data_IF_959683216609
#
_entry.id   IF_959683216609
#
_cell.length_a   1.000
_cell.length_b   1.000
_cell.length_c   1.000
_cell.angle_alpha   90.00
_cell.angle_beta   90.00
_cell.angle_gamma   90.00
#
_symmetry.space_group_name_H-M   'P 1'
#
loop_
_entity.id
_entity.type
_entity.pdbx_description
1 polymer ?
#
# COMPACT_ATOMS: atom_id res chain seq x y z
N UNK A 1 18.37 9.45 62.70
CA UNK A 1 17.96 9.79 61.45
C UNK A 1 17.80 8.79 60.88
N UNK A 2 16.44 9.25 59.87
CA UNK A 2 16.02 7.68 59.08
C UNK A 2 16.48 8.13 57.89
N UNK A 3 16.68 7.18 56.90
CA UNK A 3 16.04 7.49 55.52
C UNK A 3 15.79 5.78 54.54
N UNK A 4 14.40 6.14 54.31
CA UNK A 4 14.04 4.74 53.61
C UNK A 4 14.12 4.91 52.05
N UNK A 5 14.30 4.22 51.45
CA UNK A 5 14.61 4.13 50.07
C UNK A 5 13.23 3.93 49.19
N UNK A 6 13.57 4.77 47.93
CA UNK A 6 12.44 4.87 46.94
C UNK A 6 12.42 3.25 46.55
N UNK A 7 11.03 2.36 46.61
CA UNK A 7 10.43 1.21 46.03
C UNK A 7 9.69 1.83 44.48
N UNK A 8 9.91 1.30 43.59
CA UNK A 8 8.63 1.70 42.24
C UNK A 8 7.12 1.27 42.63
N UNK A 9 6.64 2.37 41.46
CA UNK A 9 4.95 1.91 42.03
C UNK A 9 4.69 0.26 41.41
N UNK A 10 3.59 0.25 42.05
CA UNK A 10 2.77 -1.24 41.65
C UNK A 10 1.75 -0.26 40.77
N UNK A 11 1.96 -0.52 39.03
CA UNK A 11 1.02 -0.54 38.15
C UNK A 11 0.63 -1.23 37.30
N UNK A 12 -0.50 -2.26 38.15
CA UNK A 12 -1.39 -2.97 37.30
C UNK A 12 -1.67 -2.85 36.30
N UNK A 13 -1.29 -2.98 35.23
CA UNK A 13 -1.92 -2.58 33.89
C UNK A 13 -3.19 -3.67 33.45
N UNK A 14 -4.00 -2.88 33.03
CA UNK A 14 -5.21 -3.77 32.38
C UNK A 14 -4.84 -4.34 31.58
N UNK A 15 -3.79 -4.91 30.65
CA UNK A 15 -3.78 -5.10 30.15
C UNK A 15 -2.92 -6.98 30.21
N UNK A 16 -2.55 -6.99 31.68
CA UNK A 16 -2.29 -7.82 32.00
C UNK A 16 -3.13 -9.01 32.45
N UNK A 17 -4.35 -8.75 32.84
CA UNK A 17 -5.27 -9.12 33.23
C UNK A 17 -6.44 -9.88 32.31
N UNK A 18 -6.15 -9.17 30.87
CA UNK A 18 -6.60 -10.22 30.03
C UNK A 18 -5.61 -11.19 28.98
N UNK A 19 -4.68 -11.46 29.33
CA UNK A 19 -3.33 -12.11 29.28
C UNK A 19 -3.72 -14.00 29.81
N UNK A 20 -4.11 -13.56 31.15
CA UNK A 20 -4.24 -14.54 32.12
C UNK A 20 -5.42 -15.70 32.31
N UNK A 21 -6.21 -15.54 31.37
CA UNK A 21 -7.32 -16.90 31.59
C UNK A 21 -6.96 -17.71 30.29
N UNK A 22 -6.31 -18.39 30.01
CA UNK A 22 -5.94 -19.73 30.07
C UNK A 22 -4.66 -20.05 30.23
N UNK A 23 -4.44 -20.83 31.67
CA UNK A 23 -3.32 -21.40 32.00
C UNK A 23 -3.83 -22.78 32.44
N UNK A 24 -3.49 -23.60 30.96
CA UNK A 24 -3.48 -24.97 31.63
C UNK A 24 -2.10 -25.76 31.22
N UNK A 25 -1.18 -26.51 32.38
CA UNK A 25 -0.08 -26.54 31.76
C UNK A 25 0.37 -28.03 31.50
N UNK A 26 0.91 -27.78 30.15
CA UNK A 26 1.16 -29.03 29.20
C UNK A 26 2.75 -28.52 28.21
N UNK A 27 3.67 -29.77 28.37
CA UNK A 27 4.52 -29.41 27.36
C UNK A 27 5.23 -28.56 25.99
N UNK A 28 6.65 -28.95 26.27
CA UNK A 28 7.45 -28.53 25.75
C UNK A 28 7.17 -29.69 23.93
N UNK A 29 7.15 -28.45 23.58
CA UNK A 29 7.98 -28.42 21.71
C UNK A 29 7.48 -26.62 20.83
N UNK A 30 8.57 -26.00 21.12
CA UNK A 30 8.01 -24.69 20.13
C UNK A 30 7.89 -25.07 19.11
N UNK A 31 6.64 -25.01 18.62
CA UNK A 31 6.86 -25.30 16.80
C UNK A 31 8.04 -24.38 16.16
N UNK A 32 8.26 -25.08 15.39
CA UNK A 32 9.26 -24.12 14.40
C UNK A 32 8.16 -22.94 14.14
N UNK A 33 9.20 -21.48 14.04
CA UNK A 33 8.36 -20.19 13.46
C UNK A 33 8.90 -20.30 11.92
N UNK A 34 7.79 -21.31 11.20
CA UNK A 34 7.57 -20.66 9.80
C UNK A 34 7.43 -19.63 9.49
N UNK A 35 8.34 -18.67 9.24
CA UNK A 35 8.35 -17.22 9.07
C UNK A 35 7.03 -17.26 8.42
N UNK A 36 6.20 -16.46 8.61
CA UNK A 36 4.87 -16.53 7.85
C UNK A 36 5.89 -16.30 6.36
N UNK A 37 4.94 -16.56 5.50
CA UNK A 37 4.92 -16.90 3.61
C UNK A 37 4.18 -15.09 3.73
N UNK A 38 5.18 -14.51 2.77
CA UNK A 38 4.62 -13.06 2.36
C UNK A 38 3.58 -13.36 1.46
N UNK A 39 2.25 -13.45 1.92
CA UNK A 39 1.56 -12.93 0.69
C UNK A 39 1.59 -12.59 -0.71
N UNK A 40 0.90 -12.73 -1.07
CA UNK A 40 0.40 -11.97 -2.55
C UNK A 40 0.33 -10.86 -2.55
N UNK A 41 -0.40 -10.18 -1.79
CA UNK A 41 -0.85 -8.71 -0.77
C UNK A 41 0.46 -8.19 -0.19
N UNK A 42 1.08 -8.90 1.07
CA UNK A 42 2.46 -7.89 1.30
C UNK A 42 3.59 -7.79 -0.04
N UNK A 43 3.61 -9.22 -0.94
CA UNK A 43 4.72 -8.89 -2.07
C UNK A 43 4.43 -7.58 -3.59
N UNK A 44 2.88 -7.63 -3.74
CA UNK A 44 2.38 -6.74 -4.14
C UNK A 44 3.03 -5.14 -3.50
N UNK A 45 2.26 -5.29 -2.45
CA UNK A 45 3.12 -4.14 -1.47
C UNK A 45 4.30 -3.34 -0.94
N UNK A 46 5.43 -4.53 -1.19
CA UNK A 46 6.83 -4.61 -0.93
C UNK A 46 7.50 -4.60 -2.10
N UNK A 47 7.17 -4.99 -3.46
CA UNK A 47 7.88 -5.35 -4.85
C UNK A 47 6.95 -4.65 -6.62
N UNK A 48 5.49 -4.22 -6.08
CA UNK A 48 4.79 -3.65 -7.24
C UNK A 48 5.00 -2.30 -7.60
N UNK A 49 5.10 -2.08 -8.75
CA UNK A 49 5.52 -0.37 -9.20
C UNK A 49 3.79 -0.14 -8.92
N UNK A 50 3.69 0.96 -8.02
CA UNK A 50 2.81 1.97 -7.06
C UNK A 50 2.62 3.28 -8.20
N UNK A 51 2.06 3.50 -8.82
CA UNK A 51 1.20 4.45 -9.84
C UNK A 51 0.54 5.72 -8.75
N UNK A 52 0.49 6.48 -9.06
CA UNK A 52 -0.83 7.30 -7.96
C UNK A 52 -1.50 8.17 -9.26
N UNK A 53 -2.51 7.85 -10.15
CA UNK A 53 -3.55 8.45 -10.61
C UNK A 53 -4.74 9.06 -10.28
N UNK A 54 -4.79 10.55 -11.07
CA UNK A 54 -6.00 11.30 -10.98
C UNK A 54 -6.45 11.50 -11.78
N UNK A 55 -7.79 11.88 -12.10
CA UNK A 55 -8.32 11.96 -13.19
C UNK A 55 -8.56 13.39 -13.32
N UNK A 56 -8.35 13.86 -14.95
CA UNK A 56 -8.17 15.13 -15.59
C UNK A 56 -9.31 16.18 -15.37
N UNK A 57 -10.58 15.65 -15.18
CA UNK A 57 -11.87 16.09 -15.17
C UNK A 57 -12.12 16.46 -13.74
N UNK A 58 -11.15 15.94 -12.57
CA UNK A 58 -11.82 16.07 -11.43
C UNK A 58 -10.64 17.26 -10.76
N UNK A 59 -12.04 18.69 -10.39
CA UNK A 59 -11.81 19.54 -9.73
C UNK A 59 -11.14 19.41 -8.32
N UNK A 60 -11.15 18.54 -7.36
CA UNK A 60 -10.44 17.85 -6.43
C UNK A 60 -9.41 16.72 -6.30
N UNK A 61 -8.48 17.53 -7.04
CA UNK A 61 -6.75 16.07 -6.84
C UNK A 61 -6.67 16.27 -5.81
N UNK A 62 -7.16 16.32 -4.59
CA UNK A 62 -6.88 15.39 -3.23
C UNK A 62 -7.58 13.72 -3.50
N UNK A 63 -8.50 13.30 -4.90
CA UNK A 63 -8.77 12.17 -4.83
C UNK A 63 -7.51 11.37 -6.14
N UNK A 64 -6.59 10.67 -5.54
CA UNK A 64 -5.52 10.17 -6.02
C UNK A 64 -6.16 8.83 -5.87
N UNK A 65 -6.28 7.78 -7.18
CA UNK A 65 -5.71 6.17 -6.50
C UNK A 65 -4.44 5.74 -7.43
N UNK A 66 -4.43 5.23 -5.77
CA UNK A 66 -3.00 4.26 -5.87
C UNK A 66 -3.19 3.17 -6.98
N UNK A 67 -2.36 3.08 -7.86
CA UNK A 67 -2.87 1.61 -8.82
C UNK A 67 -1.55 0.92 -8.40
N UNK A 68 -1.66 -0.26 -8.11
CA UNK A 68 -0.66 -1.26 -8.12
C UNK A 68 -0.33 -2.14 -8.85
N UNK A 69 0.69 -2.31 -10.14
CA UNK A 69 1.07 -2.16 -11.30
C UNK A 69 1.77 -4.18 -10.77
N UNK A 70 1.65 -5.34 -11.26
CA UNK A 70 2.69 -6.34 -11.10
C UNK A 70 3.57 -6.04 -11.89
N UNK A 71 4.48 -6.85 -11.35
CA UNK A 71 6.10 -7.09 -11.92
C UNK A 71 6.11 -7.22 -13.20
N UNK A 72 5.51 -8.17 -13.56
CA UNK A 72 5.41 -9.00 -14.85
C UNK A 72 4.40 -8.00 -15.67
N UNK A 73 4.34 -6.92 -15.33
CA UNK A 73 3.90 -5.70 -16.21
C UNK A 73 4.96 -4.93 -16.84
N UNK A 74 4.83 -5.23 -18.74
CA UNK A 74 6.01 -4.80 -18.93
C UNK A 74 5.90 -4.07 -20.39
N UNK A 75 4.37 -3.40 -20.63
CA UNK A 75 4.07 -2.59 -21.60
C UNK A 75 2.82 -1.78 -20.87
N UNK A 76 2.46 -0.50 -22.07
CA UNK A 76 1.74 -0.15 -21.39
C UNK A 76 0.40 -0.33 -21.51
N UNK A 77 0.36 -0.86 -22.69
CA UNK A 77 -0.91 -1.65 -23.11
C UNK A 77 -1.49 -2.66 -22.42
N UNK A 78 -0.69 -3.49 -21.30
CA UNK A 78 -0.69 -4.22 -20.32
C UNK A 78 -1.74 -2.84 -19.03
N UNK A 79 -0.96 -2.54 -18.92
CA UNK A 79 -1.01 -0.75 -17.82
C UNK A 79 -2.47 -0.43 -17.73
N UNK A 80 -2.84 0.31 -18.74
CA UNK A 80 -3.79 0.96 -19.01
C UNK A 80 -5.02 0.49 -18.28
N UNK A 81 -5.59 -0.82 -19.20
CA UNK A 81 -6.49 -1.63 -18.13
C UNK A 81 -6.47 -1.61 -17.04
N UNK A 82 -5.48 -1.90 -16.11
CA UNK A 82 -5.26 -2.24 -14.99
C UNK A 82 -5.52 -1.22 -13.98
N UNK A 83 -5.11 0.37 -14.71
CA UNK A 83 -5.69 1.54 -14.06
C UNK A 83 -6.87 1.93 -14.53
N UNK A 84 -7.55 1.52 -15.74
CA UNK A 84 -9.02 1.89 -15.82
C UNK A 84 -9.81 1.10 -14.83
N UNK A 85 -9.76 -0.10 -14.50
CA UNK A 85 -10.27 -1.00 -13.80
C UNK A 85 -10.23 -0.41 -12.22
N UNK A 86 -8.28 0.03 -12.05
CA UNK A 86 -8.55 0.20 -10.67
C UNK A 86 -9.55 1.70 -10.34
N UNK A 87 -9.38 2.65 -11.23
CA UNK A 87 -9.86 3.62 -11.19
C UNK A 87 -11.59 3.98 -11.16
N UNK A 88 -11.90 2.64 -11.78
CA UNK A 88 -13.75 1.88 -12.03
C UNK A 88 -14.00 3.15 -13.15
N UNK A 89 -13.09 3.53 -14.07
CA UNK A 89 -13.69 4.19 -14.95
C UNK A 89 -15.18 4.07 -15.82
N UNK A 90 -14.76 2.55 -16.28
CA UNK A 90 -16.01 1.39 -17.06
C UNK A 90 -17.65 2.17 -16.45
N UNK A 91 -17.56 2.20 -14.91
CA UNK A 91 -18.77 2.73 -14.70
C UNK A 91 -18.99 4.05 -14.54
N UNK A 92 -17.97 4.91 -15.19
CA UNK A 92 -18.24 6.47 -15.32
C UNK A 92 -18.36 6.25 -17.10
N UNK A 93 -18.39 5.19 -17.77
CA UNK A 93 -18.51 5.39 -18.78
C UNK A 93 -17.40 6.37 -20.14
N UNK A 94 -16.24 6.28 -19.01
CA UNK A 94 -15.18 6.84 -19.51
C UNK A 94 -13.97 6.26 -19.83
N UNK A 95 -13.06 6.41 -20.82
CA UNK A 95 -11.69 5.50 -21.28
C UNK A 95 -10.51 6.28 -21.06
N UNK A 96 -9.69 5.62 -20.76
CA UNK A 96 -8.49 5.80 -20.61
C UNK A 96 -7.93 6.55 -22.55
N UNK A 97 -7.74 7.51 -22.73
CA UNK A 97 -7.59 7.85 -24.16
C UNK A 97 -5.82 8.30 -23.90
N UNK A 98 -5.45 9.55 -23.05
CA UNK A 98 -3.91 9.58 -22.55
C UNK A 98 -3.91 9.77 -21.28
N UNK A 99 -2.12 9.69 -21.10
CA UNK A 99 -1.58 9.92 -19.63
C UNK A 99 -0.83 10.67 -19.77
N UNK A 100 -0.55 12.08 -18.91
CA UNK A 100 -0.08 12.93 -18.31
C UNK A 100 0.62 13.37 -17.70
N UNK A 101 2.16 13.88 -17.10
CA UNK A 101 2.84 14.53 -16.54
C UNK A 101 2.43 15.33 -15.92
N UNK A 102 2.52 16.02 -14.74
CA UNK A 102 2.14 17.56 -14.27
C UNK A 102 2.71 18.66 -14.48
N UNK A 103 3.50 18.34 -15.17
CA UNK A 103 4.37 18.73 -16.39
C UNK A 103 3.67 19.15 -18.11
N UNK A 104 2.54 18.83 -17.95
CA UNK A 104 2.11 18.74 -19.07
C UNK A 104 2.35 17.89 -19.99
N UNK A 105 3.50 16.90 -20.03
CA UNK A 105 3.70 16.05 -20.83
C UNK A 105 3.47 14.88 -20.85
N UNK A 106 3.37 14.04 -22.26
CA UNK A 106 2.76 12.94 -22.42
C UNK A 106 3.55 11.90 -22.29
N UNK A 107 2.88 10.89 -21.19
CA UNK A 107 3.32 9.63 -21.43
C UNK A 107 2.81 8.77 -22.38
N UNK A 108 3.93 7.71 -23.56
CA UNK A 108 3.53 7.34 -24.85
C UNK A 108 4.45 6.06 -24.97
N UNK A 109 5.30 6.32 -23.62
CA UNK A 109 6.13 4.65 -23.00
C UNK A 109 6.05 4.27 -21.87
N UNK A 110 6.10 2.53 -21.49
CA UNK A 110 5.91 1.89 -20.79
C UNK A 110 7.04 2.92 -19.74
N UNK A 111 8.84 2.66 -20.50
CA UNK A 111 9.85 3.46 -19.02
C UNK A 111 9.59 4.26 -18.79
N UNK A 112 9.05 5.49 -19.67
CA UNK A 112 8.45 6.69 -19.24
C UNK A 112 7.30 6.94 -17.76
N UNK A 113 6.26 5.83 -17.40
CA UNK A 113 5.44 5.56 -16.64
C UNK A 113 6.06 5.01 -15.42
N UNK A 114 7.30 4.13 -15.87
CA UNK A 114 8.17 3.19 -14.36
C UNK A 114 8.93 4.86 -14.13
N UNK A 115 9.53 5.60 -14.81
CA UNK A 115 10.28 7.07 -14.10
C UNK A 115 9.70 7.47 -13.36
N UNK A 116 8.54 7.83 -13.71
CA UNK A 116 7.34 8.55 -13.09
C UNK A 116 6.93 8.10 -11.76
N UNK A 117 6.49 6.71 -12.09
CA UNK A 117 6.25 6.23 -10.71
C UNK A 117 7.46 5.82 -9.92
N UNK A 118 8.50 5.97 -10.53
CA UNK A 118 9.76 5.61 -9.12
C UNK A 118 10.03 7.05 -8.36
N UNK A 119 10.05 8.62 -9.39
CA UNK A 119 9.69 9.81 -8.90
C UNK A 119 8.96 10.08 -7.92
N UNK A 120 7.78 8.96 -7.65
CA UNK A 120 6.66 9.47 -6.99
C UNK A 120 5.37 10.65 -8.04
N UNK A 121 5.30 10.57 -8.56
CA UNK A 121 4.96 11.76 -9.73
C UNK A 121 3.83 11.61 -9.78
N UNK A 122 2.69 12.18 -9.40
CA UNK A 122 0.96 11.94 -9.99
C UNK A 122 0.95 11.97 -11.46
N UNK A 123 -0.01 10.94 -12.08
CA UNK A 123 -0.26 11.02 -13.52
C UNK A 123 -1.35 11.18 -13.60
N UNK A 124 -1.62 11.81 -14.32
CA UNK A 124 -3.06 12.55 -14.82
C UNK A 124 -3.72 11.65 -16.03
N UNK A 125 -4.83 11.49 -16.16
CA UNK A 125 -5.63 10.23 -16.58
C UNK A 125 -6.44 11.34 -17.32
N UNK A 126 -5.98 11.32 -18.66
CA UNK A 126 -7.13 12.00 -20.16
C UNK A 126 -7.96 11.05 -20.13
N UNK A 127 -9.57 11.21 -20.15
CA UNK A 127 -10.66 10.70 -20.44
C UNK A 127 -11.36 11.04 -21.83
#
# INVERSE_FOLDING_TARGET
MPTPGAGPSHGNGLFDQYSTSHRTPQSRKAPHRKGNATTRSAALRAAGIKVCCYLNAEVDRGRSTVVNLPPDCSSLAEAIPRIQQRMQLDKRMLFIAELFLPTGETIRSYPKLLEASKAHAPIIVGC
#
